data_IF_784185214279
#
_entry.id   IF_784185214279
#
_cell.length_a   1.000
_cell.length_b   1.000
_cell.length_c   1.000
_cell.angle_alpha   90.00
_cell.angle_beta   90.00
_cell.angle_gamma   90.00
#
_symmetry.space_group_name_H-M   'P 1'
#
loop_
_entity.id
_entity.type
_entity.pdbx_description
1 polymer ?
#
# COMPACT_ATOMS: atom_id res chain seq x y z
N UNK A 1 -25.54 -11.59 -3.99
CA UNK A 1 -23.96 -12.00 -4.00
C UNK A 1 -24.62 -12.77 -2.42
N UNK A 2 -23.89 -14.00 -2.93
CA UNK A 2 -23.99 -15.33 -1.75
C UNK A 2 -22.86 -16.06 -1.71
N UNK A 3 -21.62 -15.42 -1.53
CA UNK A 3 -20.32 -16.04 -2.45
C UNK A 3 -19.29 -16.98 -1.04
N UNK A 4 -20.21 -16.13 0.08
CA UNK A 4 -19.55 -16.61 1.62
C UNK A 4 -19.78 -18.03 1.86
N UNK A 5 -21.17 -18.58 2.03
CA UNK A 5 -21.05 -20.02 2.08
C UNK A 5 -20.65 -20.70 1.53
N UNK A 6 -20.14 -20.42 -0.01
CA UNK A 6 -19.60 -21.55 -0.97
C UNK A 6 -18.04 -21.94 -0.63
N UNK A 7 -17.26 -20.24 0.08
CA UNK A 7 -15.72 -20.80 0.62
C UNK A 7 -15.47 -21.49 1.34
N UNK A 8 -16.24 -21.49 2.84
CA UNK A 8 -16.42 -22.31 3.90
C UNK A 8 -16.70 -23.80 3.89
N UNK A 9 -17.40 -24.37 2.61
CA UNK A 9 -17.85 -25.34 2.92
C UNK A 9 -16.32 -26.20 1.89
N UNK A 10 -15.85 -25.20 0.96
CA UNK A 10 -14.10 -25.72 0.12
C UNK A 10 -13.61 -26.00 1.35
N UNK A 11 -13.24 -25.34 2.14
CA UNK A 11 -12.02 -25.24 2.84
C UNK A 11 -12.35 -26.51 4.13
N UNK A 12 -13.46 -26.98 4.23
CA UNK A 12 -13.88 -27.39 5.26
C UNK A 12 -13.31 -28.87 4.59
N UNK A 13 -14.06 -28.99 3.22
CA UNK A 13 -13.71 -30.47 2.29
C UNK A 13 -11.95 -30.65 2.12
N UNK A 14 -11.65 -29.55 1.92
CA UNK A 14 -9.53 -29.19 1.46
C UNK A 14 -9.07 -30.08 3.02
N UNK A 15 -9.73 -29.32 4.34
CA UNK A 15 -9.25 -29.75 5.41
C UNK A 15 -9.45 -31.86 6.00
N UNK A 16 -10.66 -31.88 5.57
CA UNK A 16 -11.03 -33.48 5.92
C UNK A 16 -10.59 -34.45 4.73
N UNK A 17 -10.40 -34.05 3.33
CA UNK A 17 -8.86 -34.85 2.47
C UNK A 17 -8.06 -34.82 2.76
N UNK A 18 -7.17 -33.76 3.69
CA UNK A 18 -5.69 -33.83 4.08
C UNK A 18 -5.71 -34.60 4.95
N UNK A 19 -6.51 -34.68 6.08
CA UNK A 19 -6.91 -35.87 7.50
C UNK A 19 -7.05 -37.21 7.44
N UNK A 20 -7.79 -37.72 5.64
CA UNK A 20 -8.22 -38.90 4.92
C UNK A 20 -6.71 -39.48 4.81
N UNK A 21 -6.26 -38.16 4.06
CA UNK A 21 -4.82 -39.11 3.28
C UNK A 21 -3.32 -39.12 4.38
N UNK A 22 -3.72 -38.49 5.24
CA UNK A 22 -2.41 -38.94 6.27
C UNK A 22 -3.07 -40.51 7.45
N UNK A 23 -4.28 -40.98 7.40
CA UNK A 23 -4.78 -42.02 7.62
C UNK A 23 -4.36 -43.02 6.56
N UNK A 24 -4.83 -43.12 5.82
CA UNK A 24 -4.68 -44.15 4.54
C UNK A 24 -3.23 -44.30 4.16
N UNK A 25 -2.24 -43.61 4.58
CA UNK A 25 -0.63 -43.70 4.51
C UNK A 25 -0.33 -44.79 5.88
N UNK A 26 -1.15 -44.71 6.71
CA UNK A 26 -0.68 -45.72 8.02
C UNK A 26 -1.16 -47.49 7.82
N UNK A 27 -1.86 -47.76 6.62
CA UNK A 27 -2.30 -48.94 6.24
C UNK A 27 -1.54 -49.54 5.53
N UNK A 28 -0.02 -49.49 5.22
CA UNK A 28 0.48 -50.84 4.80
C UNK A 28 0.46 -52.18 4.97
N UNK A 29 -0.14 -52.54 3.92
CA UNK A 29 -0.48 -54.02 3.57
C UNK A 29 1.07 -54.87 3.27
N UNK A 30 0.74 -55.59 4.50
CA UNK A 30 2.17 -56.56 4.54
C UNK A 30 2.05 -57.59 3.84
N UNK A 31 2.95 -58.01 3.25
CA UNK A 31 3.51 -59.12 2.53
C UNK A 31 3.85 -60.44 3.44
N UNK A 32 2.50 -61.52 2.96
CA UNK A 32 2.63 -62.91 3.25
C UNK A 32 4.44 -63.47 3.52
N UNK A 33 4.80 -63.69 4.33
CA UNK A 33 6.07 -64.27 4.32
C UNK A 33 5.45 -66.15 4.84
N UNK A 34 6.18 -67.23 3.69
CA UNK A 34 6.27 -68.68 4.11
C UNK A 34 6.87 -68.69 5.62
N UNK A 35 6.96 -70.23 6.27
CA UNK A 35 7.38 -70.98 7.23
C UNK A 35 8.41 -71.09 7.10
N UNK A 36 9.42 -70.49 7.92
CA UNK A 36 11.03 -71.09 7.56
C UNK A 36 11.10 -70.65 9.67
N UNK A 37 12.21 -71.56 10.01
CA UNK A 37 11.98 -72.06 11.90
C UNK A 37 12.83 -70.96 12.19
N UNK A 38 12.29 -70.63 13.94
CA UNK A 38 12.94 -70.17 14.88
C UNK A 38 14.47 -69.78 14.88
N UNK A 39 15.01 -68.37 14.33
CA UNK A 39 16.20 -68.27 15.59
C UNK A 39 15.79 -67.46 16.50
N UNK A 40 17.14 -67.75 17.50
CA UNK A 40 17.07 -67.59 19.00
C UNK A 40 16.82 -65.88 19.41
N UNK A 41 16.00 -66.26 20.57
CA UNK A 41 15.58 -64.55 21.00
C UNK A 41 17.54 -64.37 21.80
N UNK A 42 17.49 -63.48 20.59
CA UNK A 42 18.82 -62.16 21.21
C UNK A 42 17.80 -61.04 21.58
N UNK A 43 17.78 -60.58 22.89
CA UNK A 43 17.59 -59.48 23.56
C UNK A 43 17.41 -58.06 23.20
N UNK A 44 17.07 -57.32 22.32
CA UNK A 44 17.10 -56.34 21.66
C UNK A 44 16.67 -55.24 22.71
N UNK A 45 17.96 -54.71 22.74
CA UNK A 45 18.07 -53.73 24.23
C UNK A 45 17.69 -52.39 23.47
N UNK A 46 16.67 -51.98 24.17
CA UNK A 46 16.50 -50.72 24.79
C UNK A 46 17.21 -49.27 24.14
N UNK A 47 17.18 -49.42 22.66
CA UNK A 47 17.56 -48.43 22.21
C UNK A 47 16.66 -47.26 21.35
N UNK A 48 15.28 -47.73 21.80
CA UNK A 48 14.31 -47.08 21.00
C UNK A 48 13.41 -45.75 22.21
N UNK A 49 13.51 -46.00 23.43
CA UNK A 49 12.77 -45.35 24.56
C UNK A 49 13.97 -43.97 24.69
N UNK A 50 14.89 -43.88 24.58
CA UNK A 50 15.78 -42.84 24.32
C UNK A 50 15.42 -41.76 23.59
N UNK A 51 15.17 -41.60 22.33
CA UNK A 51 14.74 -41.43 21.10
C UNK A 51 13.89 -40.37 21.10
N UNK A 52 12.71 -41.05 21.68
CA UNK A 52 11.42 -40.64 21.50
C UNK A 52 11.41 -39.88 22.99
N UNK A 53 11.51 -40.34 23.99
CA UNK A 53 11.77 -39.09 25.14
C UNK A 53 12.21 -37.92 25.11
N UNK A 54 13.50 -38.50 24.38
CA UNK A 54 14.38 -37.53 23.69
C UNK A 54 13.71 -36.14 23.01
N UNK A 55 13.02 -36.72 21.50
CA UNK A 55 11.88 -35.88 21.11
C UNK A 55 10.86 -35.29 21.70
N UNK A 56 10.19 -36.21 22.67
CA UNK A 56 9.05 -35.33 23.36
C UNK A 56 9.56 -34.13 24.37
N UNK A 57 10.66 -34.33 25.18
CA UNK A 57 11.47 -33.33 25.75
C UNK A 57 11.74 -32.13 24.82
N UNK A 58 12.18 -32.31 23.92
CA UNK A 58 12.93 -31.38 22.56
C UNK A 58 11.11 -30.74 22.16
N UNK A 59 10.25 -31.69 21.73
CA UNK A 59 8.95 -30.74 21.57
C UNK A 59 8.47 -29.74 22.33
N UNK A 60 8.39 -30.71 23.95
CA UNK A 60 8.16 -29.26 25.09
C UNK A 60 8.77 -27.95 25.24
N UNK A 61 10.00 -28.44 25.11
CA UNK A 61 11.00 -27.43 25.13
C UNK A 61 10.53 -26.33 24.32
N UNK A 62 10.02 -26.52 22.68
CA UNK A 62 10.35 -25.82 21.92
C UNK A 62 11.09 -25.39 21.38
N UNK A 63 12.49 -25.27 21.60
CA UNK A 63 13.64 -24.65 21.16
C UNK A 63 13.77 -25.53 20.33
N UNK A 64 14.68 -25.02 18.55
CA UNK A 64 15.10 -25.11 17.80
C UNK A 64 16.41 -26.28 17.69
N UNK A 65 17.10 -25.93 18.65
CA UNK A 65 18.10 -26.34 18.47
C UNK A 65 18.12 -28.22 19.58
N UNK A 66 17.56 -28.12 20.37
CA UNK A 66 16.56 -29.36 21.05
C UNK A 66 16.02 -29.99 20.11
N UNK A 67 15.08 -29.57 19.38
CA UNK A 67 14.48 -30.36 18.12
C UNK A 67 15.50 -30.70 16.81
N UNK A 68 16.60 -30.79 16.94
CA UNK A 68 17.39 -30.56 15.54
C UNK A 68 18.12 -32.11 16.62
N UNK A 69 19.07 -31.62 17.84
CA UNK A 69 19.79 -32.93 18.50
C UNK A 69 18.59 -34.12 18.52
N UNK A 70 17.28 -33.88 18.90
CA UNK A 70 16.33 -34.81 18.82
C UNK A 70 15.89 -35.82 17.45
N UNK A 71 17.13 -35.32 16.32
CA UNK A 71 16.79 -35.87 15.24
C UNK A 71 15.76 -35.28 14.48
N UNK A 72 15.27 -33.83 14.40
CA UNK A 72 14.69 -33.34 13.62
C UNK A 72 15.47 -32.99 12.27
N UNK A 73 15.05 -32.31 11.16
CA UNK A 73 16.18 -31.53 9.79
C UNK A 73 15.80 -30.28 10.68
N UNK A 74 16.34 -29.37 10.30
CA UNK A 74 16.63 -28.19 10.54
C UNK A 74 15.53 -26.97 10.05
N UNK A 75 14.90 -27.81 8.99
CA UNK A 75 13.56 -27.57 8.33
C UNK A 75 12.28 -27.49 9.00
N UNK A 76 12.21 -28.81 9.54
CA UNK A 76 11.27 -29.00 10.61
C UNK A 76 11.12 -28.91 11.58
N UNK A 77 12.41 -28.87 12.59
CA UNK A 77 12.61 -27.67 13.76
C UNK A 77 12.25 -26.05 13.23
N UNK A 78 12.31 -25.42 12.49
CA UNK A 78 11.73 -24.12 12.14
C UNK A 78 10.46 -24.36 12.04
N UNK A 79 10.18 -25.17 11.27
CA UNK A 79 8.74 -25.07 11.30
C UNK A 79 7.43 -25.33 12.47
N UNK A 80 7.99 -26.30 13.65
CA UNK A 80 7.34 -26.49 14.67
C UNK A 80 7.26 -24.88 15.45
N UNK A 81 8.93 -24.72 15.53
CA UNK A 81 8.43 -23.88 16.46
C UNK A 81 7.91 -22.33 15.40
N UNK A 82 7.91 -22.16 14.51
CA UNK A 82 7.02 -21.18 14.36
C UNK A 82 5.32 -21.54 14.37
N UNK A 83 4.98 -22.66 14.06
CA UNK A 83 3.74 -23.09 14.69
C UNK A 83 3.21 -22.73 16.00
N UNK A 84 4.25 -22.99 16.87
CA UNK A 84 3.64 -22.50 17.99
C UNK A 84 4.12 -21.41 18.82
N UNK A 85 5.28 -20.44 18.31
CA UNK A 85 5.10 -18.78 18.25
C UNK A 85 3.73 -18.26 18.23
N UNK A 86 2.88 -18.75 16.42
CA UNK A 86 1.60 -18.83 15.78
C UNK A 86 0.80 -18.75 17.17
N UNK A 87 0.30 -20.03 17.48
CA UNK A 87 -0.34 -20.63 18.42
C UNK A 87 -0.65 -19.59 19.67
N UNK A 88 0.79 -19.63 20.40
CA UNK A 88 1.21 -18.57 20.74
C UNK A 88 0.30 -17.14 20.64
N UNK A 89 0.77 -16.50 19.76
CA UNK A 89 -0.05 -15.40 19.35
C UNK A 89 -1.53 -15.09 19.41
N UNK A 90 -1.88 -15.98 18.51
CA UNK A 90 -3.29 -16.35 18.75
C UNK A 90 -4.28 -16.89 20.05
N UNK A 91 -3.24 -17.61 20.53
CA UNK A 91 -3.78 -17.75 22.13
C UNK A 91 -3.72 -15.75 23.07
N UNK A 92 -3.07 -15.48 22.77
CA UNK A 92 -2.47 -14.33 23.26
C UNK A 92 -3.60 -12.77 22.74
N UNK A 93 -4.07 -12.96 21.23
CA UNK A 93 -5.08 -12.32 20.86
C UNK A 93 -6.44 -12.68 21.18
N UNK A 94 -6.78 -14.24 21.40
CA UNK A 94 -7.87 -14.07 21.92
C UNK A 94 -8.41 -14.02 23.24
N UNK A 95 -7.07 -14.02 24.29
CA UNK A 95 -7.53 -13.77 25.61
C UNK A 95 -7.68 -12.15 25.89
N UNK A 96 -6.78 -11.24 24.55
CA UNK A 96 -6.97 -9.69 24.75
C UNK A 96 -8.22 -9.52 23.99
N UNK A 97 -8.87 -10.43 23.32
CA UNK A 97 -10.61 -9.67 23.15
C UNK A 97 -11.69 -10.11 23.83
N UNK A 98 -11.17 -11.44 24.50
CA UNK A 98 -11.93 -11.74 25.93
C UNK A 98 -11.94 -10.81 27.13
N UNK A 99 -10.83 -10.25 27.38
CA UNK A 99 -10.74 -8.75 28.16
C UNK A 99 -11.02 -7.97 27.87
N UNK A 100 -11.11 -7.40 26.66
CA UNK A 100 -11.75 -6.15 26.25
C UNK A 100 -13.71 -6.40 26.28
N UNK A 101 -13.93 -7.91 26.08
CA UNK A 101 -15.51 -7.95 26.28
C UNK A 101 -16.01 -8.48 27.16
N UNK A 102 -15.33 -8.68 28.58
CA UNK A 102 -15.75 -8.89 30.03
C UNK A 102 -16.52 -7.68 30.99
N UNK A 103 -16.34 -6.58 30.35
CA UNK A 103 -17.19 -5.41 31.16
C UNK A 103 -18.10 -5.24 30.14
N UNK A 104 -19.01 -5.76 29.12
CA UNK A 104 -19.88 -5.19 28.40
C UNK A 104 -21.02 -5.37 28.56
N UNK A 105 -21.52 -4.49 29.49
CA UNK A 105 -23.47 -4.02 29.43
C UNK A 105 -23.10 -3.39 27.93
N UNK A 106 -24.07 -4.39 27.22
CA UNK A 106 -24.14 -3.87 25.54
C UNK A 106 -24.61 -2.03 25.48
N UNK A 107 -25.27 -1.81 26.34
CA UNK A 107 -25.78 0.01 26.58
C UNK A 107 -24.54 0.84 27.19
N UNK A 108 -23.42 0.25 27.50
CA UNK A 108 -22.20 1.01 28.28
C UNK A 108 -21.21 0.28 27.26
N UNK A 109 -21.19 0.02 26.39
CA UNK A 109 -20.33 -0.03 25.23
C UNK A 109 -20.14 1.14 24.77
N UNK A 110 -19.20 2.06 25.00
CA UNK A 110 -18.92 3.26 24.45
C UNK A 110 -18.19 2.25 23.44
N UNK A 111 -18.60 2.91 21.55
CA UNK A 111 -17.26 2.69 20.54
C UNK A 111 -16.04 2.87 20.77
N UNK A 112 -15.71 3.61 21.68
CA UNK A 112 -14.33 4.17 21.77
C UNK A 112 -13.72 4.39 23.57
N UNK A 113 -13.69 3.88 24.06
CA UNK A 113 -13.31 3.67 25.29
C UNK A 113 -11.59 4.21 25.22
N UNK A 114 -10.94 5.25 24.79
CA UNK A 114 -9.41 5.68 24.92
C UNK A 114 -8.64 4.94 25.56
N UNK A 115 -8.70 4.85 26.73
CA UNK A 115 -7.90 4.12 27.56
C UNK A 115 -7.79 2.48 27.95
N UNK A 116 -8.86 2.11 27.88
CA UNK A 116 -8.83 0.71 27.39
C UNK A 116 -7.97 0.15 25.88
N UNK A 117 -8.60 1.10 25.30
CA UNK A 117 -7.66 0.82 23.83
C UNK A 117 -6.37 1.37 23.64
N UNK A 118 -5.94 1.72 24.54
CA UNK A 118 -4.10 2.42 24.26
C UNK A 118 -3.99 1.01 25.11
N UNK A 119 -3.97 0.78 26.09
CA UNK A 119 -3.51 -0.44 26.99
C UNK A 119 -3.56 -2.03 26.29
N UNK A 120 -4.54 -2.14 25.47
CA UNK A 120 -4.93 -3.36 24.47
C UNK A 120 -3.99 -2.91 23.25
N UNK A 121 -3.91 -1.68 22.90
CA UNK A 121 -2.95 -1.44 21.87
C UNK A 121 -1.01 -1.67 22.04
N UNK A 122 -0.82 -1.72 23.46
CA UNK A 122 0.35 -2.03 23.83
C UNK A 122 0.62 -3.73 24.23
N UNK A 123 -0.48 -4.03 24.62
CA UNK A 123 -0.58 -5.92 24.57
C UNK A 123 -0.44 -6.54 23.38
N UNK A 124 -0.75 -6.03 22.27
CA UNK A 124 -1.11 -6.76 20.77
C UNK A 124 0.37 -6.20 20.36
N UNK A 125 0.82 -4.87 20.64
CA UNK A 125 2.32 -5.07 20.13
C UNK A 125 3.38 -6.08 20.57
N UNK A 126 2.88 -6.27 21.77
CA UNK A 126 4.16 -6.69 22.76
C UNK A 126 4.10 -8.07 22.31
N UNK A 127 2.65 -8.78 22.20
CA UNK A 127 2.82 -10.21 21.60
C UNK A 127 3.09 -10.17 20.40
N UNK A 128 3.14 -9.22 19.36
CA UNK A 128 3.68 -9.20 17.71
C UNK A 128 5.10 -8.76 17.82
N UNK A 129 5.42 -8.07 18.62
CA UNK A 129 7.13 -8.34 19.03
C UNK A 129 7.60 -9.89 19.29
N UNK A 130 6.94 -10.61 20.73
CA UNK A 130 7.87 -11.74 20.62
C UNK A 130 7.63 -12.25 19.27
N UNK A 131 6.61 -12.85 18.55
CA UNK A 131 6.54 -13.48 17.80
C UNK A 131 7.49 -13.33 16.53
N UNK A 132 7.66 -11.80 16.36
CA UNK A 132 8.60 -11.17 15.22
C UNK A 132 9.93 -12.14 15.57
N UNK A 133 10.25 -11.78 17.08
CA UNK A 133 12.14 -11.98 17.35
C UNK A 133 11.63 -13.77 17.27
N UNK A 134 10.84 -14.74 18.04
CA UNK A 134 10.84 -15.45 17.57
C UNK A 134 11.27 -16.26 15.82
N UNK A 135 10.64 -15.58 15.24
CA UNK A 135 10.82 -15.71 13.88
C UNK A 135 12.10 -15.46 13.28
N UNK A 136 12.54 -14.20 13.59
CA UNK A 136 14.32 -13.55 13.53
C UNK A 136 14.83 -14.60 14.47
N UNK A 137 14.77 -15.56 15.18
CA UNK A 137 15.93 -16.47 16.19
C UNK A 137 15.76 -17.54 14.90
N UNK A 138 14.49 -18.17 14.45
CA UNK A 138 14.30 -19.52 14.19
C UNK A 138 14.93 -19.33 11.67
N UNK A 139 15.12 -18.00 11.71
CA UNK A 139 15.30 -17.74 10.23
C UNK A 139 16.21 -16.67 9.87
N UNK A 140 16.94 -15.80 10.99
CA UNK A 140 17.99 -14.93 10.59
C UNK A 140 16.62 -13.43 10.18
N UNK A 141 18.14 -12.64 9.55
CA UNK A 141 17.79 -11.43 9.15
C UNK A 141 16.88 -11.51 8.10
N UNK A 142 16.55 -12.35 7.43
CA UNK A 142 16.26 -12.81 5.98
C UNK A 142 14.56 -13.10 6.19
N UNK A 143 13.95 -13.18 7.39
CA UNK A 143 12.65 -13.43 7.75
C UNK A 143 11.67 -12.08 6.69
N UNK A 144 11.87 -10.95 6.87
CA UNK A 144 11.11 -10.01 5.84
C UNK A 144 10.96 -10.50 4.33
N UNK A 145 11.73 -11.49 4.10
CA UNK A 145 12.09 -12.34 2.70
C UNK A 145 11.12 -13.30 2.54
N UNK A 146 11.38 -14.36 3.67
CA UNK A 146 10.22 -15.10 3.59
C UNK A 146 8.53 -14.85 3.61
N UNK A 147 8.19 -13.62 4.30
CA UNK A 147 6.65 -13.25 3.92
C UNK A 147 6.68 -11.89 3.12
N UNK A 148 7.90 -12.11 2.40
CA UNK A 148 7.38 -11.09 1.31
C UNK A 148 7.59 -9.50 1.30
N UNK A 149 8.14 -9.14 2.39
CA UNK A 149 7.53 -7.36 2.66
C UNK A 149 9.23 -6.79 3.18
N UNK A 150 10.25 -7.64 3.22
CA UNK A 150 11.31 -6.54 4.05
C UNK A 150 13.15 -6.39 3.53
N UNK A 151 12.93 -7.51 2.83
CA UNK A 151 14.83 -7.63 2.36
C UNK A 151 15.39 -6.65 1.05
N UNK A 152 14.56 -6.54 -0.11
CA UNK A 152 14.72 -5.51 -0.72
C UNK A 152 15.62 -4.22 -0.54
N UNK A 153 14.74 -3.39 0.21
CA UNK A 153 14.45 -2.20 0.79
C UNK A 153 16.17 -1.73 0.98
N UNK A 154 16.96 -2.75 1.61
CA UNK A 154 18.18 -2.33 2.05
C UNK A 154 19.00 -3.77 1.42
N UNK A 155 19.15 -4.20 0.34
CA UNK A 155 19.72 -5.38 -0.41
C UNK A 155 21.13 -4.71 -0.73
N UNK A 156 21.59 -2.92 -0.71
CA UNK A 156 22.82 -2.82 -0.96
C UNK A 156 23.98 -2.81 0.14
N UNK A 157 23.36 -3.06 1.63
CA UNK A 157 23.17 -3.55 2.77
C UNK A 157 23.77 -4.74 3.08
N UNK A 158 25.16 -4.70 4.14
CA UNK A 158 25.85 -6.27 4.37
C UNK A 158 24.63 -6.96 5.78
N UNK A 159 23.96 -8.08 5.91
CA UNK A 159 22.88 -8.56 6.52
C UNK A 159 23.18 -7.90 7.95
N UNK A 160 24.54 -7.81 8.26
CA UNK A 160 24.22 -7.03 10.03
C UNK A 160 23.68 -5.86 10.23
N UNK A 161 24.19 -4.60 9.42
CA UNK A 161 23.66 -3.63 8.70
C UNK A 161 21.99 -3.46 8.88
N UNK A 162 21.86 -4.70 8.01
CA UNK A 162 20.22 -4.45 7.42
C UNK A 162 19.37 -4.81 9.03
N UNK A 163 19.92 -5.76 9.99
CA UNK A 163 19.69 -6.10 11.15
C UNK A 163 19.63 -4.68 11.96
N UNK A 164 20.67 -4.04 11.77
CA UNK A 164 20.93 -2.68 12.34
C UNK A 164 19.80 -2.19 12.29
N UNK A 165 19.67 -1.56 11.06
CA UNK A 165 18.69 -0.39 10.61
C UNK A 165 16.95 -0.87 11.34
N UNK A 166 16.81 -1.99 10.76
CA UNK A 166 15.48 -3.04 11.16
C UNK A 166 15.24 -2.66 12.62
N UNK A 167 15.88 -2.49 13.39
CA UNK A 167 15.91 -2.45 14.76
C UNK A 167 15.42 -1.05 14.95
N UNK A 168 16.91 -0.19 14.61
CA UNK A 168 16.46 1.65 14.70
C UNK A 168 15.13 1.84 14.30
N UNK A 169 14.40 1.42 13.11
CA UNK A 169 13.33 1.84 12.34
C UNK A 169 12.43 0.86 13.57
N UNK A 170 12.32 -0.09 14.03
CA UNK A 170 11.60 -0.52 14.65
C UNK A 170 11.26 -0.08 15.88
N UNK A 171 12.25 0.27 16.68
CA UNK A 171 12.33 0.94 18.15
C UNK A 171 11.73 2.36 17.73
N UNK A 172 12.49 3.33 16.63
CA UNK A 172 11.32 4.84 16.59
C UNK A 172 9.95 4.42 15.99
N UNK A 173 9.68 3.45 15.76
CA UNK A 173 8.03 2.87 15.11
C UNK A 173 7.01 3.00 16.34
N UNK A 174 7.89 2.60 17.31
CA UNK A 174 7.19 1.90 18.96
C UNK A 174 7.27 2.91 19.57
N UNK A 175 8.21 4.05 19.95
CA UNK A 175 8.39 5.07 20.35
C UNK A 175 7.33 6.57 19.48
N UNK A 176 7.45 6.44 18.60
CA UNK A 176 6.38 7.37 17.19
C UNK A 176 4.91 7.04 18.05
N UNK A 177 4.64 5.72 17.88
CA UNK A 177 3.22 4.81 18.02
C UNK A 177 3.07 5.16 19.57
N UNK A 178 3.50 5.33 20.09
CA UNK A 178 3.40 5.52 21.91
C UNK A 178 3.32 6.98 21.82
N UNK A 179 4.33 7.88 21.11
CA UNK A 179 3.91 9.26 21.33
C UNK A 179 2.94 9.90 20.55
N UNK A 180 1.92 8.92 19.59
CA UNK A 180 0.73 9.30 19.51
C UNK A 180 -0.45 8.34 20.37
N UNK A 181 -0.46 7.35 20.83
CA UNK A 181 -1.12 7.02 21.76
C UNK A 181 -1.35 8.00 23.04
N UNK A 182 0.01 8.28 23.23
CA UNK A 182 -0.14 9.39 24.37
C UNK A 182 -1.06 10.95 24.04
N UNK A 183 -0.77 10.78 22.65
CA UNK A 183 -1.91 12.23 22.01
C UNK A 183 -2.95 11.73 22.30
N UNK A 184 -3.76 12.63 23.70
CA UNK A 184 -5.46 12.40 23.83
C UNK A 184 -6.39 12.94 22.34
N UNK A 185 -7.15 13.21 22.79
CA UNK A 185 -8.25 13.38 21.24
C UNK A 185 -8.08 14.77 20.93
N UNK A 186 -7.02 15.13 21.30
CA UNK A 186 -6.58 16.81 21.14
C UNK A 186 -5.08 17.03 20.72
N UNK A 187 -3.89 17.06 19.56
CA UNK A 187 -3.04 17.43 19.78
C UNK A 187 -2.81 18.66 20.17
N UNK A 188 -1.48 18.36 21.05
CA UNK A 188 -0.59 19.33 21.78
C UNK A 188 0.37 19.96 20.83
N UNK A 189 0.62 21.61 20.80
CA UNK A 189 2.22 22.00 20.10
C UNK A 189 2.89 21.21 21.03
N UNK A 190 3.45 20.46 21.65
CA UNK A 190 4.72 19.87 22.41
C UNK A 190 4.21 18.64 22.18
N UNK A 191 3.32 18.04 21.68
CA UNK A 191 3.12 16.57 21.25
C UNK A 191 3.83 16.64 19.65
N UNK A 192 3.60 17.64 19.02
CA UNK A 192 4.47 18.17 17.62
C UNK A 192 5.75 17.85 17.67
N UNK A 193 6.43 18.86 18.69
CA UNK A 193 7.95 18.92 18.99
C UNK A 193 8.54 17.54 19.32
N UNK A 194 7.87 16.53 20.50
CA UNK A 194 8.17 15.27 20.17
C UNK A 194 8.18 14.78 19.02
N UNK A 195 7.18 14.65 18.17
CA UNK A 195 7.13 13.39 16.85
C UNK A 195 8.02 14.42 15.87
N UNK A 196 8.59 15.58 16.21
CA UNK A 196 9.39 16.21 15.13
C UNK A 196 11.12 15.54 15.93
N UNK A 197 11.10 15.81 17.17
CA UNK A 197 11.96 15.29 17.56
C UNK A 197 12.51 13.92 17.36
N UNK A 198 11.65 12.77 17.52
CA UNK A 198 11.38 11.76 17.47
C UNK A 198 11.90 11.34 15.87
N UNK A 199 11.55 12.07 14.94
CA UNK A 199 12.35 11.87 13.73
C UNK A 199 13.21 12.09 13.21
N UNK A 200 13.70 13.49 13.73
CA UNK A 200 15.49 13.67 13.68
C UNK A 200 16.72 12.51 14.36
N UNK A 201 16.01 12.32 15.55
CA UNK A 201 16.67 11.72 15.94
C UNK A 201 16.65 10.05 15.34
N UNK A 202 15.98 9.28 14.79
CA UNK A 202 15.75 8.40 13.61
C UNK A 202 16.46 8.78 12.61
N UNK A 203 16.71 10.06 12.11
CA UNK A 203 17.34 10.28 10.95
C UNK A 203 19.01 10.43 11.18
N UNK A 204 19.05 10.89 12.68
CA UNK A 204 20.54 10.84 12.96
C UNK A 204 21.49 9.72 13.43
N UNK A 205 20.28 8.39 14.17
CA UNK A 205 20.80 7.58 14.12
C UNK A 205 21.18 6.10 12.78
N UNK A 206 20.13 6.39 12.21
CA UNK A 206 20.14 5.81 10.69
C UNK A 206 21.25 6.42 9.90
N UNK A 207 21.68 7.66 10.16
CA UNK A 207 23.05 8.10 9.20
C UNK A 207 24.20 7.48 9.94
N UNK A 208 24.09 7.51 11.37
CA UNK A 208 25.15 7.23 12.31
C UNK A 208 25.72 5.40 11.48
N UNK A 209 24.57 5.16 11.28
CA UNK A 209 24.71 3.80 11.13
C UNK A 209 25.67 3.40 9.91
N UNK A 210 25.49 4.20 9.11
CA UNK A 210 26.08 4.12 7.20
C UNK A 210 27.48 4.67 7.13
N UNK A 211 27.98 4.33 6.11
CA UNK A 211 29.09 4.95 5.16
C UNK A 211 28.51 6.11 4.29
N UNK A 212 29.23 7.07 4.12
CA UNK A 212 29.24 8.42 3.31
C UNK A 212 27.87 7.94 2.02
N UNK A 213 28.59 6.55 1.47
CA UNK A 213 28.24 6.15 0.31
C UNK A 213 27.20 5.47 0.75
N UNK A 214 26.72 4.65 1.62
CA UNK A 214 25.52 3.97 1.99
C UNK A 214 24.66 4.69 2.16
N UNK A 215 24.66 6.05 2.57
CA UNK A 215 24.25 7.02 2.90
C UNK A 215 23.21 7.89 2.06
N UNK A 216 24.28 7.71 1.02
CA UNK A 216 23.70 8.24 -0.52
C UNK A 216 22.91 7.41 -1.20
N UNK A 217 23.03 5.89 -1.07
CA UNK A 217 21.94 5.24 -1.40
C UNK A 217 20.88 4.89 -0.79
N UNK A 218 20.71 5.26 0.56
CA UNK A 218 19.55 5.34 1.32
C UNK A 218 18.90 6.77 0.86
N UNK A 219 19.55 7.85 0.83
CA UNK A 219 18.98 9.01 0.49
C UNK A 219 18.32 8.75 -0.71
N UNK A 220 18.73 7.84 -2.22
CA UNK A 220 17.81 7.53 -3.38
C UNK A 220 17.75 6.87 -3.02
N UNK A 221 16.99 5.66 -2.14
CA UNK A 221 15.97 4.76 -1.84
C UNK A 221 14.66 5.34 -1.24
N UNK A 222 15.33 5.60 -0.19
CA UNK A 222 14.23 5.98 1.40
C UNK A 222 13.43 7.35 1.36
N UNK A 223 14.78 8.38 1.07
CA UNK A 223 14.19 9.75 1.22
C UNK A 223 12.95 10.18 0.67
N UNK A 224 11.99 11.33 1.73
CA UNK A 224 10.87 12.00 0.92
C UNK A 224 10.61 12.21 -0.37
N UNK A 225 11.90 12.92 -0.84
CA UNK A 225 12.21 13.29 -2.32
C UNK A 225 12.12 12.01 -3.41
N UNK A 226 12.99 10.92 -2.76
CA UNK A 226 13.05 9.71 -3.64
C UNK A 226 11.55 8.95 -3.64
N UNK A 227 10.80 8.93 -2.75
CA UNK A 227 9.63 8.41 -2.65
C UNK A 227 8.42 9.44 -3.74
N UNK A 228 8.83 10.29 -3.75
CA UNK A 228 7.92 11.70 -4.67
C UNK A 228 8.69 11.16 -6.09
N UNK A 229 10.04 10.92 -6.44
CA UNK A 229 10.26 10.76 -7.76
C UNK A 229 9.74 9.57 -8.33
N UNK A 230 9.63 8.87 -7.51
CA UNK A 230 9.25 7.00 -7.58
C UNK A 230 7.66 7.20 -7.75
N UNK A 231 6.98 7.49 -7.26
CA UNK A 231 5.88 7.60 -7.12
C UNK A 231 5.34 8.66 -8.12
N UNK A 232 5.93 9.87 -8.66
CA UNK A 232 5.38 10.83 -9.67
C UNK A 232 5.77 10.40 -10.99
N UNK A 233 7.33 9.70 -10.85
CA UNK A 233 7.62 9.77 -12.64
C UNK A 233 8.74 8.94 -12.59
N UNK A 234 8.87 7.25 -11.76
CA UNK A 234 8.94 6.29 -12.17
C UNK A 234 8.68 5.65 -13.38
N UNK A 235 7.33 5.50 -13.75
CA UNK A 235 6.77 4.95 -14.52
C UNK A 235 6.97 5.62 -16.24
N UNK A 236 8.15 6.73 -16.17
CA UNK A 236 8.23 7.70 -17.23
C UNK A 236 9.91 7.65 -17.67
N UNK A 237 11.03 7.38 -16.62
CA UNK A 237 12.39 6.95 -15.96
C UNK A 237 12.30 6.02 -16.72
N UNK A 238 13.52 5.68 -17.95
CA UNK A 238 14.14 4.64 -17.73
C UNK A 238 15.13 3.86 -17.88
N UNK A 239 15.87 4.94 -17.00
CA UNK A 239 17.32 4.75 -16.50
C UNK A 239 17.64 5.42 -15.29
N UNK A 240 18.99 4.43 -14.49
CA UNK A 240 18.97 5.13 -13.21
C UNK A 240 19.57 6.71 -13.39
N UNK A 241 20.18 7.09 -14.58
CA UNK A 241 20.57 8.47 -14.59
C UNK A 241 19.57 9.14 -14.49
N UNK A 242 18.80 9.24 -15.35
CA UNK A 242 17.38 9.83 -15.30
C UNK A 242 16.60 10.15 -13.87
N UNK A 243 16.44 9.14 -13.52
CA UNK A 243 15.88 9.11 -11.89
C UNK A 243 17.04 9.79 -11.22
N UNK A 244 18.36 9.92 -11.11
CA UNK A 244 19.12 10.33 -10.24
C UNK A 244 19.01 12.09 -11.18
N UNK A 245 18.80 12.32 -11.85
CA UNK A 245 18.85 13.65 -12.55
C UNK A 245 17.51 14.58 -11.67
N UNK A 246 16.19 13.92 -11.92
CA UNK A 246 15.28 14.24 -11.26
C UNK A 246 15.15 13.96 -9.93
N UNK A 247 16.01 13.23 -9.47
CA UNK A 247 16.08 13.09 -7.83
C UNK A 247 16.38 14.31 -7.53
N UNK A 248 17.68 14.83 -7.87
CA UNK A 248 18.60 15.98 -7.50
C UNK A 248 17.86 16.92 -7.67
N UNK A 249 17.02 17.35 -8.31
CA UNK A 249 16.57 18.58 -8.69
C UNK A 249 15.12 18.41 -7.71
N UNK A 250 14.37 17.35 -7.14
CA UNK A 250 13.43 17.20 -6.52
C UNK A 250 14.31 17.52 -4.73
N UNK A 251 15.38 17.12 -4.61
CA UNK A 251 16.01 17.21 -3.53
C UNK A 251 16.50 18.63 -3.25
N UNK A 252 17.04 19.07 -3.89
CA UNK A 252 17.06 20.21 -3.91
C UNK A 252 16.25 21.67 -3.83
N UNK A 253 15.02 21.37 -4.23
CA UNK A 253 13.61 21.93 -3.57
C UNK A 253 13.32 21.40 -2.35
N UNK A 254 13.07 20.26 -2.27
CA UNK A 254 12.95 20.18 -0.59
C UNK A 254 13.79 20.75 -0.04
N UNK A 255 15.01 20.45 0.26
CA UNK A 255 15.94 20.47 1.07
C UNK A 255 15.76 22.49 1.26
N UNK A 256 14.74 23.19 0.30
CA UNK A 256 15.52 24.74 0.38
C UNK A 256 13.62 24.76 1.00
N UNK A 257 12.83 23.75 1.03
CA UNK A 257 11.37 23.84 1.10
C UNK A 257 10.32 23.43 2.38
N UNK A 258 11.75 22.50 2.63
CA UNK A 258 11.11 21.11 3.72
C UNK A 258 10.95 21.87 5.09
N UNK A 259 11.39 22.65 5.44
CA UNK A 259 11.31 23.31 7.06
C UNK A 259 10.80 24.69 7.49
N UNK A 260 9.21 24.51 6.98
CA UNK A 260 8.68 25.24 6.92
C UNK A 260 7.31 24.75 8.10
N UNK A 261 7.27 24.45 9.18
CA UNK A 261 6.86 24.10 10.17
C UNK A 261 4.89 25.05 10.69
N UNK A 262 5.65 26.39 10.02
CA UNK A 262 4.96 27.56 10.55
C UNK A 262 3.89 27.88 9.39
N UNK A 263 2.70 28.56 9.42
CA UNK A 263 1.64 29.18 8.60
C UNK A 263 2.65 30.31 7.82
N UNK A 264 3.00 29.23 6.37
CA UNK A 264 3.55 30.15 5.35
C UNK A 264 2.94 31.53 4.97
N UNK A 265 3.33 32.66 5.11
CA UNK A 265 2.88 33.66 4.97
C UNK A 265 2.05 33.86 3.33
N UNK A 266 1.23 34.76 2.55
CA UNK A 266 0.94 34.60 1.55
C UNK A 266 1.97 34.71 0.26
N UNK A 267 3.00 35.65 1.08
CA UNK A 267 4.16 35.70 0.28
C UNK A 267 4.84 34.63 -0.32
N UNK A 268 5.41 33.75 1.06
CA UNK A 268 6.42 32.69 1.33
C UNK A 268 5.22 31.48 0.37
N UNK A 269 3.87 31.60 0.35
CA UNK A 269 3.70 30.54 -0.60
C UNK A 269 3.04 30.39 -2.35
N UNK A 270 3.69 32.13 -2.52
CA UNK A 270 3.84 32.43 -3.83
C UNK A 270 4.91 32.09 -4.46
N UNK A 271 6.17 32.69 -3.48
CA UNK A 271 7.26 31.84 -4.03
C UNK A 271 7.52 30.64 -4.03
N UNK A 272 6.91 29.87 -2.98
CA UNK A 272 7.21 27.86 -3.12
C UNK A 272 5.96 27.61 -4.28
N UNK A 273 5.33 28.47 -4.67
CA UNK A 273 4.47 27.91 -5.68
C UNK A 273 5.40 28.36 -7.11
N UNK A 274 6.01 29.31 -7.41
CA UNK A 274 6.50 29.37 -8.52
C UNK A 274 8.02 28.77 -9.00
N UNK A 275 8.66 28.21 -7.47
CA UNK A 275 9.52 27.59 -7.28
C UNK A 275 8.85 25.89 -7.89
N UNK A 276 8.14 25.91 -7.58
CA UNK A 276 7.49 24.37 -8.06
C UNK A 276 6.96 23.95 -9.09
N UNK A 277 6.52 25.62 -9.93
CA UNK A 277 6.22 25.66 -11.34
C UNK A 277 7.61 25.51 -12.17
N UNK A 278 8.77 26.30 -11.44
CA UNK A 278 9.71 25.88 -12.34
C UNK A 278 10.69 24.68 -12.28
N UNK A 279 9.93 23.96 -10.94
CA UNK A 279 10.62 23.02 -10.83
C UNK A 279 10.36 22.00 -11.63
N UNK A 280 9.12 21.94 -12.15
CA UNK A 280 8.24 21.03 -12.95
C UNK A 280 8.55 21.12 -14.61
N UNK A 281 8.62 22.46 -14.61
CA UNK A 281 9.14 23.01 -16.30
C UNK A 281 10.75 22.42 -16.45
N UNK A 282 11.78 22.21 -15.17
CA UNK A 282 13.15 21.91 -15.36
C UNK A 282 12.79 20.34 -15.65
N UNK A 283 12.05 19.68 -14.66
CA UNK A 283 11.92 17.99 -14.91
C UNK A 283 11.12 17.90 -16.50
N UNK A 284 10.23 18.61 -16.39
CA UNK A 284 9.62 18.34 -18.29
C UNK A 284 10.28 18.52 -19.35
N UNK A 285 11.61 19.92 -18.95
CA UNK A 285 12.61 19.75 -20.15
C UNK A 285 13.28 18.45 -20.06
N UNK A 286 13.26 17.94 -19.08
CA UNK A 286 14.84 16.67 -19.05
C UNK A 286 13.56 15.49 -19.47
N UNK A 287 12.68 15.22 -19.79
CA UNK A 287 12.36 13.99 -20.55
C UNK A 287 11.80 14.44 -21.38
N UNK A 288 11.80 13.07 -22.26
CA UNK A 288 11.88 13.02 -24.35
C UNK A 288 10.03 13.25 -24.00
N UNK A 289 9.61 13.59 -25.32
CA UNK A 289 8.25 13.45 -25.35
C UNK A 289 7.58 12.27 -25.52
N UNK A 290 7.89 11.43 -25.48
CA UNK A 290 7.70 9.90 -25.09
C UNK A 290 7.29 9.35 -23.78
N UNK A 291 8.21 9.89 -23.08
CA UNK A 291 8.48 10.18 -21.33
C UNK A 291 7.28 10.85 -21.05
N UNK A 292 7.10 11.55 -21.42
CA UNK A 292 6.07 12.96 -21.04
C UNK A 292 4.59 12.16 -21.41
N UNK A 293 4.54 11.69 -22.84
CA UNK A 293 3.31 10.79 -22.81
C UNK A 293 2.93 9.74 -22.35
N UNK A 294 4.03 8.81 -21.46
CA UNK A 294 3.98 7.53 -20.71
C UNK A 294 3.55 8.31 -19.09
N UNK A 295 4.22 9.50 -18.77
CA UNK A 295 4.09 10.53 -17.65
C UNK A 295 3.12 10.73 -17.65
N UNK A 296 1.58 11.45 -18.71
CA UNK A 296 0.78 11.63 -19.02
C UNK A 296 -0.12 10.66 -18.56
N UNK A 297 -0.31 9.56 -18.77
CA UNK A 297 -0.60 8.08 -19.19
C UNK A 297 -0.91 7.53 -17.73
N UNK A 298 0.20 7.99 -16.72
CA UNK A 298 0.57 7.01 -15.53
C UNK A 298 -0.44 8.12 -14.70
N UNK A 299 -0.38 9.27 -14.77
CA UNK A 299 -1.09 10.15 -14.04
C UNK A 299 -2.86 10.13 -14.70
N UNK A 300 -3.20 9.31 -15.49
CA UNK A 300 -4.68 9.51 -15.92
C UNK A 300 -5.36 8.37 -15.01
N UNK A 301 -6.48 9.03 -14.43
CA UNK A 301 -7.06 8.10 -13.59
C UNK A 301 -8.38 6.95 -14.23
N UNK A 302 -8.51 7.62 -15.68
CA UNK A 302 -9.10 6.57 -16.51
C UNK A 302 -8.23 5.45 -17.56
N UNK A 303 -7.16 5.93 -17.25
CA UNK A 303 -6.33 4.85 -18.23
C UNK A 303 -6.02 3.45 -17.58
N UNK A 304 -6.03 3.24 -15.92
CA UNK A 304 -5.59 2.07 -15.48
C UNK A 304 -7.13 1.25 -15.75
N UNK A 305 -7.80 2.03 -15.60
CA UNK A 305 -9.45 1.38 -15.71
C UNK A 305 -9.78 1.23 -17.07
N UNK A 306 -9.72 1.76 -18.21
CA UNK A 306 -9.87 1.76 -19.48
C UNK A 306 -8.93 0.23 -20.31
N UNK A 307 -7.95 0.08 -19.04
CA UNK A 307 -6.85 -0.73 -19.38
C UNK A 307 -7.44 -2.01 -19.03
N UNK A 308 -7.75 -2.05 -17.89
CA UNK A 308 -8.58 -3.30 -17.21
C UNK A 308 -9.62 -3.66 -17.62
N UNK A 309 -10.58 -2.54 -18.52
CA UNK A 309 -11.95 -3.41 -19.53
C UNK A 309 -11.34 -3.84 -20.46
N UNK A 310 -10.50 -3.24 -21.25
CA UNK A 310 -9.99 -3.73 -22.31
C UNK A 310 -8.98 -4.90 -22.17
N UNK A 311 -8.50 -5.67 -21.32
CA UNK A 311 -7.69 -6.16 -20.95
C UNK A 311 -8.83 -7.60 -20.87
N UNK A 312 -10.04 -7.43 -19.94
CA UNK A 312 -11.12 -7.90 -19.53
C UNK A 312 -11.88 -8.48 -20.89
N UNK A 313 -11.97 -7.75 -20.98
CA UNK A 313 -13.32 -7.53 -22.79
C UNK A 313 -12.32 -8.73 -24.09
N UNK A 314 -10.81 -8.43 -24.23
CA UNK A 314 -9.78 -8.81 -24.57
C UNK A 314 -10.08 -8.21 -26.30
N UNK A 315 -10.33 -6.85 -26.08
CA UNK A 315 -10.28 -5.58 -26.81
C UNK A 315 -8.89 -5.39 -27.24
N UNK A 316 -8.84 -5.08 -28.61
CA UNK A 316 -7.59 -4.27 -29.33
C UNK A 316 -6.65 -3.80 -28.42
N UNK A 317 -5.32 -3.82 -28.23
CA UNK A 317 -4.23 -2.71 -27.15
C UNK A 317 -4.37 -1.62 -27.62
N UNK A 318 -4.87 -0.97 -28.95
CA UNK A 318 -5.28 0.24 -29.43
C UNK A 318 -6.29 0.94 -28.79
N UNK A 319 -7.46 0.06 -28.46
CA UNK A 319 -8.53 0.54 -27.38
C UNK A 319 -8.50 1.85 -26.30
N UNK A 320 -7.58 1.39 -25.85
CA UNK A 320 -7.69 2.42 -24.36
C UNK A 320 -6.97 4.03 -24.79
N UNK A 321 -6.13 3.90 -25.90
CA UNK A 321 -5.87 5.17 -26.31
C UNK A 321 -6.78 6.10 -27.52
N UNK A 322 -7.20 5.17 -27.85
CA UNK A 322 -9.07 5.33 -28.74
C UNK A 322 -9.93 5.99 -27.89
N UNK A 323 -10.01 5.79 -26.51
CA UNK A 323 -10.97 6.32 -26.10
C UNK A 323 -10.47 7.41 -25.42
N UNK A 324 -9.17 7.23 -24.76
CA UNK A 324 -8.17 8.85 -24.52
C UNK A 324 -8.73 10.00 -25.09
N UNK A 325 -7.97 9.33 -26.88
CA UNK A 325 -8.12 10.62 -27.96
C UNK A 325 -9.67 10.98 -27.92
N UNK A 326 -10.82 10.00 -28.14
CA UNK A 326 -12.20 10.67 -27.92
C UNK A 326 -12.58 11.66 -26.65
N UNK A 327 -12.08 10.74 -25.66
CA UNK A 327 -12.58 12.03 -24.31
C UNK A 327 -11.62 13.07 -24.52
N UNK A 328 -10.76 13.27 -24.93
CA UNK A 328 -9.79 14.93 -25.27
C UNK A 328 -10.98 15.47 -26.22
N UNK A 329 -11.04 14.85 -27.54
CA UNK A 329 -11.87 15.84 -28.67
C UNK A 329 -13.58 16.42 -27.90
N UNK A 330 -14.09 15.35 -27.01
CA UNK A 330 -15.21 15.93 -26.24
C UNK A 330 -14.98 17.11 -25.26
N UNK A 331 -13.72 17.17 -24.72
CA UNK A 331 -13.42 18.06 -23.80
C UNK A 331 -13.72 19.18 -24.76
N UNK A 332 -12.48 19.52 -25.57
CA UNK A 332 -12.70 20.56 -26.64
C UNK A 332 -14.07 21.10 -27.30
N UNK A 333 -15.13 19.69 -27.76
CA UNK A 333 -16.32 20.32 -28.01
C UNK A 333 -17.25 20.67 -27.02
N UNK A 334 -17.02 20.34 -25.70
CA UNK A 334 -17.66 20.65 -24.76
C UNK A 334 -17.71 22.22 -24.27
N UNK A 335 -16.15 22.71 -24.05
CA UNK A 335 -15.56 24.08 -24.23
C UNK A 335 -16.21 25.33 -25.17
N UNK A 336 -15.96 24.60 -26.26
CA UNK A 336 -16.44 25.41 -27.81
C UNK A 336 -17.67 25.87 -27.08
N UNK A 337 -18.84 24.87 -26.55
CA UNK A 337 -20.05 25.19 -26.32
C UNK A 337 -20.59 26.16 -25.12
N UNK A 338 -19.44 26.00 -24.23
CA UNK A 338 -19.81 26.80 -22.69
C UNK A 338 -18.97 28.18 -23.59
N UNK A 339 -18.03 28.34 -24.05
CA UNK A 339 -17.92 29.65 -24.68
C UNK A 339 -18.45 30.50 -25.93
N UNK A 340 -19.49 29.41 -26.11
CA UNK A 340 -20.28 30.45 -27.27
C UNK A 340 -21.32 31.36 -26.38
N UNK A 341 -20.89 32.45 -26.86
CA UNK A 341 -21.81 33.98 -26.05
C UNK A 341 -22.77 33.94 -26.76
N UNK A 342 -23.45 33.20 -28.33
CA UNK A 342 -24.36 33.35 -28.65
C UNK A 342 -25.68 32.12 -28.24
N UNK A 343 -25.06 31.18 -27.39
CA UNK A 343 -26.21 30.44 -26.74
C UNK A 343 -26.48 31.00 -25.23
N UNK A 344 -27.93 30.59 -25.16
CA UNK A 344 -28.18 30.78 -23.05
C UNK A 344 -28.00 29.52 -22.44
N UNK A 345 -28.19 30.07 -21.14
CA UNK A 345 -27.57 28.74 -20.29
C UNK A 345 -28.05 27.73 -20.62
N UNK A 346 -29.59 27.03 -20.87
CA UNK A 346 -30.41 25.86 -21.36
C UNK A 346 -30.20 26.05 -22.81
N UNK A 347 -29.96 26.24 -23.76
CA UNK A 347 -29.26 26.33 -24.96
C UNK A 347 -28.16 25.23 -24.60
N UNK A 348 -27.25 25.58 -23.78
CA UNK A 348 -25.73 25.11 -23.66
C UNK A 348 -26.09 24.09 -23.07
N UNK A 349 -27.07 23.88 -22.05
CA UNK A 349 -27.20 22.79 -21.71
C UNK A 349 -27.52 21.27 -22.55
N UNK A 350 -28.68 21.99 -23.28
CA UNK A 350 -29.61 21.37 -24.27
C UNK A 350 -27.72 20.78 -25.06
N UNK A 351 -27.31 21.43 -25.46
CA UNK A 351 -26.12 20.99 -26.53
C UNK A 351 -25.14 20.09 -25.69
N UNK A 352 -24.85 20.68 -24.69
CA UNK A 352 -23.92 19.75 -23.15
C UNK A 352 -24.55 18.16 -23.13
N UNK A 353 -25.45 18.02 -22.92
CA UNK A 353 -26.25 16.70 -23.27
C UNK A 353 -26.73 16.04 -24.23
N UNK A 354 -26.54 16.39 -25.44
CA UNK A 354 -26.74 15.84 -26.42
C UNK A 354 -25.47 15.51 -27.36
N UNK A 355 -24.30 16.32 -26.81
CA UNK A 355 -23.06 15.75 -26.28
C UNK A 355 -22.57 14.65 -25.73
N UNK A 356 -23.47 14.66 -24.55
CA UNK A 356 -22.61 13.58 -23.81
C UNK A 356 -23.54 11.58 -24.60
N UNK A 357 -25.04 12.40 -25.45
CA UNK A 357 -25.46 11.18 -25.81
C UNK A 357 -24.20 10.34 -27.26
N UNK A 358 -24.28 11.04 -27.93
CA UNK A 358 -23.17 11.13 -28.73
C UNK A 358 -22.08 10.26 -28.28
N UNK A 359 -20.94 11.23 -27.19
CA UNK A 359 -20.24 10.36 -26.51
C UNK A 359 -20.23 8.77 -26.04
N UNK A 360 -21.66 8.85 -25.52
CA UNK A 360 -21.85 7.66 -25.16
C UNK A 360 -21.75 6.22 -26.56
N UNK A 361 -22.39 6.71 -27.66
CA UNK A 361 -22.71 5.96 -28.92
C UNK A 361 -21.32 5.42 -29.46
N UNK A 362 -20.48 6.42 -29.40
CA UNK A 362 -18.69 6.01 -29.53
C UNK A 362 -18.26 5.20 -28.56
N UNK A 363 -18.25 5.26 -27.29
CA UNK A 363 -17.74 4.64 -26.69
C UNK A 363 -18.51 3.31 -26.59
N UNK A 364 -19.65 3.06 -27.07
CA UNK A 364 -20.00 1.71 -27.28
C UNK A 364 -19.52 0.88 -28.49
N UNK A 365 -19.51 2.08 -29.74
CA UNK A 365 -18.61 1.77 -31.04
C UNK A 365 -17.46 1.18 -30.34
N UNK A 366 -16.25 1.58 -29.71
CA UNK A 366 -15.11 1.79 -29.56
C UNK A 366 -14.73 0.27 -27.96
N UNK A 367 -16.04 0.32 -27.10
CA UNK A 367 -15.75 -0.38 -25.94
C UNK A 367 -16.56 -1.82 -26.21
N UNK A 368 -17.74 -1.68 -26.95
CA UNK A 368 -18.98 -2.31 -26.89
C UNK A 368 -19.76 -1.92 -25.94
N UNK A 369 -20.53 -2.33 -25.79
CA UNK A 369 -21.95 -2.20 -24.98
C UNK A 369 -21.53 -2.52 -23.46
N UNK A 370 -20.87 -3.91 -23.40
CA UNK A 370 -20.76 -3.81 -21.72
C UNK A 370 -20.12 -3.14 -21.28
N UNK A 371 -18.54 -2.87 -22.08
CA UNK A 371 -17.43 -2.03 -21.93
C UNK A 371 -17.59 -0.45 -21.35
N UNK A 372 -18.24 -0.15 -22.51
CA UNK A 372 -18.71 1.47 -22.50
C UNK A 372 -20.01 1.83 -20.91
N UNK A 373 -21.07 0.70 -20.80
CA UNK A 373 -21.77 0.55 -19.66
C UNK A 373 -20.96 1.16 -18.46
N UNK A 374 -19.68 0.19 -18.63
CA UNK A 374 -18.69 -0.06 -17.20
C UNK A 374 -18.12 0.87 -16.88
N UNK A 375 -17.53 1.27 -18.08
CA UNK A 375 -16.86 2.73 -17.93
C UNK A 375 -17.60 4.35 -17.26
N UNK A 376 -18.62 4.13 -18.09
CA UNK A 376 -19.18 5.40 -18.19
C UNK A 376 -19.95 5.36 -16.86
N UNK A 377 -20.22 4.61 -15.76
CA UNK A 377 -20.46 4.80 -14.59
C UNK A 377 -19.66 5.47 -13.63
N UNK A 378 -18.32 5.51 -14.08
CA UNK A 378 -16.53 6.00 -13.22
C UNK A 378 -16.61 7.35 -14.05
N UNK A 379 -16.40 7.22 -15.04
CA UNK A 379 -16.16 8.72 -15.78
C UNK A 379 -16.83 10.06 -15.51
N UNK A 380 -15.98 10.60 -14.67
CA UNK A 380 -16.51 11.77 -14.41
C UNK A 380 -16.73 12.86 -15.28
N UNK A 381 -16.25 12.44 -16.47
CA UNK A 381 -16.48 13.64 -17.48
C UNK A 381 -18.24 13.25 -18.47
N UNK A 382 -18.42 11.72 -18.17
CA UNK A 382 -19.70 11.69 -18.72
C UNK A 382 -20.32 11.99 -17.80
N UNK A 383 -20.51 12.63 -16.50
CA UNK A 383 -21.37 12.53 -15.39
C UNK A 383 -21.34 14.09 -15.63
N UNK A 384 -20.58 15.00 -15.85
CA UNK A 384 -20.52 16.22 -16.20
C UNK A 384 -21.51 17.06 -17.54
N UNK A 385 -21.07 15.84 -18.61
CA UNK A 385 -21.89 16.06 -19.87
C UNK A 385 -23.29 15.72 -19.47
N UNK A 386 -23.66 14.61 -18.90
CA UNK A 386 -24.80 14.09 -18.60
C UNK A 386 -25.91 15.14 -17.89
N UNK A 387 -24.91 15.72 -16.90
CA UNK A 387 -25.64 17.02 -15.98
C UNK A 387 -25.76 18.44 -17.34
N UNK A 388 -25.62 18.12 -18.10
CA UNK A 388 -25.08 19.43 -18.86
C UNK A 388 -23.70 20.42 -18.57
N UNK A 389 -22.68 19.71 -17.63
CA UNK A 389 -21.71 20.95 -17.73
C UNK A 389 -21.02 20.42 -18.47
N UNK A 390 -20.06 21.74 -19.15
CA UNK A 390 -18.81 21.30 -19.76
C UNK A 390 -17.38 20.61 -19.02
N UNK A 391 -16.54 20.20 -19.21
CA UNK A 391 -15.00 19.34 -18.64
C UNK A 391 -14.18 19.87 -19.55
N UNK A 392 -13.06 19.21 -18.60
CA UNK A 392 -11.48 20.12 -18.88
C UNK A 392 -11.15 18.77 -19.06
N UNK A 393 -9.89 18.16 -19.66
CA UNK A 393 -9.03 17.62 -19.57
C UNK A 393 -7.22 17.93 -19.17
N UNK A 394 -7.49 19.66 -19.54
CA UNK A 394 -6.32 20.47 -18.75
C UNK A 394 -6.76 21.33 -18.14
N UNK A 395 -5.72 21.28 -16.88
CA UNK A 395 -6.23 22.75 -15.89
C UNK A 395 -6.30 24.08 -16.52
N UNK A 396 -5.21 24.34 -17.62
CA UNK A 396 -5.20 25.72 -18.12
C UNK A 396 -6.08 25.59 -19.05
N UNK A 397 -6.95 24.76 -19.61
CA UNK A 397 -8.20 25.07 -20.45
C UNK A 397 -9.19 25.44 -19.76
N UNK A 398 -9.64 25.08 -18.38
CA UNK A 398 -10.36 24.86 -17.65
C UNK A 398 -11.26 26.46 -17.53
N UNK A 399 -12.32 27.34 -18.31
CA UNK A 399 -12.58 28.67 -17.46
C UNK A 399 -12.70 28.72 -16.21
N UNK A 400 -12.92 29.98 -15.49
CA UNK A 400 -13.51 29.82 -13.95
C UNK A 400 -14.73 29.17 -14.05
N UNK A 401 -15.09 28.37 -13.19
CA UNK A 401 -16.36 27.44 -13.14
C UNK A 401 -16.64 26.01 -13.84
N UNK A 402 -15.50 25.90 -14.37
CA UNK A 402 -15.56 24.38 -14.96
C UNK A 402 -14.31 23.70 -13.72
N UNK A 403 -15.49 22.34 -14.04
CA UNK A 403 -14.61 20.99 -12.96
C UNK A 403 -13.26 20.77 -13.98
N UNK A 404 -12.26 20.90 -13.78
CA UNK A 404 -11.02 19.84 -14.02
C UNK A 404 -11.41 18.53 -13.49
N UNK A 405 -11.35 17.93 -14.66
CA UNK A 405 -11.15 16.04 -14.62
C UNK A 405 -9.96 15.14 -14.42
N UNK A 406 -9.29 16.29 -14.72
CA UNK A 406 -7.61 15.77 -14.68
C UNK A 406 -6.88 15.79 -12.73
N UNK A 407 -7.15 15.10 -12.41
CA UNK A 407 -7.16 14.41 -10.92
C UNK A 407 -5.13 14.38 -10.85
N UNK A 408 -4.64 14.27 -12.14
CA UNK A 408 -3.32 14.25 -12.02
C UNK A 408 -2.64 15.76 -11.55
N UNK A 409 -1.47 16.22 -10.42
CA UNK A 409 -0.55 16.59 -9.61
C UNK A 409 -1.11 18.33 -10.15
N UNK A 410 -1.56 18.82 -11.22
CA UNK A 410 -2.04 20.10 -11.74
C UNK A 410 -3.13 20.61 -10.62
N UNK A 411 -2.91 20.85 -9.61
CA UNK A 411 -4.15 21.77 -8.84
C UNK A 411 -3.58 23.49 -9.00
N UNK A 412 -3.77 23.59 -10.22
CA UNK A 412 -3.91 25.32 -10.18
C UNK A 412 -4.93 26.13 -10.10
N UNK A 413 -4.42 26.60 -8.37
CA UNK A 413 -5.99 27.02 -7.46
C UNK A 413 -6.48 27.91 -8.30
N UNK A 414 -7.91 27.64 -8.45
CA UNK A 414 -9.17 28.48 -9.06
C UNK A 414 -9.18 29.34 -7.39
N UNK A 415 -9.24 30.83 -7.76
CA UNK A 415 -9.64 31.90 -6.83
C UNK A 415 -10.53 31.98 -6.83
N UNK A 416 -11.75 31.73 -5.95
CA UNK A 416 -13.06 32.07 -5.84
C UNK A 416 -13.80 33.00 -5.29
N UNK A 417 -13.18 34.27 -6.55
CA UNK A 417 -13.35 35.54 -5.91
C UNK A 417 -14.93 36.01 -5.60
N UNK A 418 -15.28 35.99 -4.58
CA UNK A 418 -16.91 36.49 -4.38
C UNK A 418 -17.00 37.79 -4.60
N UNK A 419 -17.72 37.84 -5.69
CA UNK A 419 -17.82 39.06 -5.94
C UNK A 419 -18.75 39.99 -5.02
N UNK A 420 -18.19 40.79 -3.93
CA UNK A 420 -18.98 41.49 -3.03
C UNK A 420 -20.28 42.48 -3.80
N UNK A 421 -21.15 42.14 -3.81
CA UNK A 421 -22.40 43.25 -4.68
C UNK A 421 -22.74 44.28 -3.84
N UNK A 422 -22.00 45.41 -3.64
CA UNK A 422 -22.25 46.30 -3.09
C UNK A 422 -23.69 46.78 -3.25
N UNK A 423 -24.06 46.72 -1.98
CA UNK A 423 -26.12 47.62 -2.41
C UNK A 423 -25.82 48.97 -2.84
N UNK A 424 -26.71 48.94 -3.71
CA UNK A 424 -26.97 50.86 -4.01
C UNK A 424 -27.93 51.48 -2.72
N UNK A 425 -27.11 52.32 -2.47
CA UNK A 425 -27.60 53.47 -1.68
C UNK A 425 -28.70 53.95 -1.55
N UNK A 426 -30.02 54.37 -0.75
CA UNK A 426 -30.99 55.17 -0.35
C UNK A 426 -30.91 55.21 1.04
#
# INVERSE_FOLDING_TARGET
MRITPLLLAGSLLANGVLIGFVLQRSGGTAPTRATSPAPERRASSDRGGGTAAALQAALESGDADALIAAGCTPEVARQLVIGRAMFRLQARMKELRASQQADARYWRRTPFDPDATAQSRVEVRKAQREFNDELRRAFGADVGTIFGGGSERYGYLSPEKRTKLQRIEQDYADMMESAYADQGAIQLPSDREKMKLLREERERDIAAAMTPEEREQYELHDSPAAHQVMWRYGAALETEEQYRQVYALQKAFADQYANNDGQLTPDQMRERREAERQLQATIDATLTPDQRAALQRAHDSDYGTLAAISRRLNLPATTTDQVIALRASYATQSLDIQRNAALTDQERRTQLTALAKRAEADLQGTLGNEGADAYARRATWMNHLRSGAAFSTNAKDAPSGVETTYQGVYRVGGTREMRRVTAPGR
#
